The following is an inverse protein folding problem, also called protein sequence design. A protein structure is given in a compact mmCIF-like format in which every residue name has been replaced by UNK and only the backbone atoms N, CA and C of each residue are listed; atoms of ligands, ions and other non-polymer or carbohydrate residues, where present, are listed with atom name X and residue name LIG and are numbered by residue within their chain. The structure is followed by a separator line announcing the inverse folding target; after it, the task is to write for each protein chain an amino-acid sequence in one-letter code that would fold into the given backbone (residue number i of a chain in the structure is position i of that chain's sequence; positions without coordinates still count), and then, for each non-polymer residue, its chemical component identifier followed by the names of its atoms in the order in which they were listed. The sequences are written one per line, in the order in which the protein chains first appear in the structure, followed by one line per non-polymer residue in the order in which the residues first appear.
data_IF_211956324508
#
_entry.id   IF_211956324508
#
_cell.length_a   1.000
_cell.length_b   1.000
_cell.length_c   1.000
_cell.angle_alpha   90.00
_cell.angle_beta   90.00
_cell.angle_gamma   90.00
#
_symmetry.space_group_name_H-M   'P 1'
#
loop_
_entity.id
_entity.type
_entity.pdbx_description
1 polymer ?
#
# COMPACT_ATOMS: atom_id res chain seq x y z
N UNK A 1 -0.75 -15.95 -0.54
CA UNK A 1 0.50 -15.74 0.63
C UNK A 1 0.85 -14.26 0.42
N UNK A 2 0.71 -12.80 0.94
CA UNK A 2 1.65 -12.31 1.58
C UNK A 2 2.96 -12.08 1.46
N UNK A 3 4.07 -11.06 0.90
CA UNK A 3 5.57 -10.95 1.40
C UNK A 3 5.06 -10.68 2.62
N UNK A 4 6.29 -11.10 3.72
CA UNK A 4 6.63 -10.22 5.27
C UNK A 4 6.70 -8.44 4.90
N UNK A 5 7.27 -8.33 3.93
CA UNK A 5 7.81 -6.88 3.85
C UNK A 5 6.35 -6.31 3.48
N UNK A 6 5.23 -6.92 2.80
CA UNK A 6 3.75 -6.17 2.82
C UNK A 6 3.20 -5.71 3.49
N UNK A 7 3.17 -7.15 4.77
CA UNK A 7 2.80 -6.64 5.72
C UNK A 7 3.26 -5.60 6.92
N UNK A 8 4.67 -5.65 6.74
CA UNK A 8 5.45 -4.75 8.07
C UNK A 8 4.91 -3.14 7.66
N UNK A 9 4.92 -3.39 6.05
CA UNK A 9 4.20 -2.12 5.41
C UNK A 9 2.82 -1.37 5.59
N UNK A 10 1.68 -2.58 5.40
CA UNK A 10 0.70 -2.54 6.38
C UNK A 10 0.50 -2.25 7.22
N UNK A 11 1.46 -2.78 8.18
CA UNK A 11 1.15 -2.16 9.45
C UNK A 11 1.26 -1.05 9.93
N UNK A 12 2.79 -0.52 9.53
CA UNK A 12 3.00 1.05 9.55
C UNK A 12 1.80 1.95 9.16
N UNK A 13 0.98 1.36 8.12
CA UNK A 13 -0.17 2.77 7.60
C UNK A 13 -0.92 2.37 9.04
N UNK A 14 -1.14 1.34 9.02
CA UNK A 14 -2.30 1.02 10.18
C UNK A 14 -2.16 1.68 11.07
N UNK A 15 -0.83 1.89 11.82
CA UNK A 15 -0.80 2.36 13.11
C UNK A 15 -0.24 4.21 12.80
N UNK A 16 -0.78 4.28 11.61
CA UNK A 16 -0.44 6.21 11.14
C UNK A 16 1.46 6.07 11.45
N UNK A 17 2.32 5.40 10.91
CA UNK A 17 3.57 5.83 11.16
C UNK A 17 4.06 5.97 9.34
N UNK A 18 5.06 7.08 9.56
CA UNK A 18 5.59 7.36 8.57
C UNK A 18 7.08 6.08 8.15
N UNK A 19 6.78 5.63 6.48
CA UNK A 19 7.82 4.93 6.20
C UNK A 19 8.14 4.84 4.74
N UNK A 20 9.19 4.58 4.63
CA UNK A 20 9.64 4.20 3.07
C UNK A 20 9.81 3.01 2.16
N UNK A 21 9.44 2.64 1.55
CA UNK A 21 9.14 1.15 1.27
C UNK A 21 10.15 1.12 -0.66
N UNK A 22 11.40 0.21 -0.29
CA UNK A 22 12.27 0.15 -1.83
C UNK A 22 11.89 -1.28 -2.55
N UNK A 23 11.02 -0.83 -3.12
CA UNK A 23 10.43 -2.55 -4.07
C UNK A 23 10.65 -1.76 -5.72
N UNK A 24 10.75 -3.25 -5.86
CA UNK A 24 10.66 -3.09 -7.72
C UNK A 24 9.45 -2.98 -8.21
N UNK A 25 9.61 -2.94 -10.03
CA UNK A 25 7.96 -3.05 -10.40
C UNK A 25 7.82 -4.77 -10.79
N UNK A 26 6.49 -4.89 -10.46
CA UNK A 26 5.86 -6.26 -10.26
C UNK A 26 5.99 -6.74 -8.98
N UNK A 27 6.30 -6.04 -7.95
CA UNK A 27 6.55 -6.62 -6.15
C UNK A 27 5.43 -6.40 -5.91
N UNK A 28 4.33 -6.48 -6.30
CA UNK A 28 2.78 -6.23 -5.83
C UNK A 28 2.81 -4.97 -4.98
N UNK A 29 3.31 -4.30 -5.13
CA UNK A 29 3.47 -3.08 -4.24
C UNK A 29 2.47 -1.84 -4.07
N UNK A 30 1.37 -2.79 -4.34
CA UNK A 30 -0.27 -1.91 -4.32
C UNK A 30 -0.76 -2.81 -2.96
N UNK A 31 -0.74 -3.87 -2.86
CA UNK A 31 -0.97 -5.10 -1.49
C UNK A 31 -0.79 -3.99 -0.39
N UNK A 32 0.08 -3.68 -0.07
CA UNK A 32 -0.23 -2.87 1.35
C UNK A 32 -0.74 -1.33 1.36
N UNK A 33 -1.19 -1.00 0.27
CA UNK A 33 -2.04 -0.09 0.61
C UNK A 33 -3.79 -0.48 0.66
N UNK A 34 -4.06 -1.49 0.30
CA UNK A 34 -5.03 -2.30 0.48
C UNK A 34 -5.22 -2.79 1.09
N UNK A 35 -4.19 -3.49 2.40
CA UNK A 35 -5.06 -4.30 3.44
C UNK A 35 -5.35 -3.51 4.46
N UNK A 36 -5.23 -2.60 4.93
CA UNK A 36 -5.80 -1.31 6.01
C UNK A 36 -7.27 -1.54 5.95
N UNK A 37 -7.95 -1.59 4.69
CA UNK A 37 -9.46 -1.45 4.53
C UNK A 37 -9.98 -2.86 5.13
N UNK A 38 -9.02 -3.89 4.66
CA UNK A 38 -9.18 -5.56 5.55
C UNK A 38 -9.76 -5.13 6.76
N UNK A 39 -8.80 -4.39 7.50
CA UNK A 39 -8.94 -4.16 9.07
C UNK A 39 -10.47 -3.24 9.32
N UNK A 40 -9.91 -2.03 9.20
CA UNK A 40 -11.28 -1.27 9.11
C UNK A 40 -11.96 -0.88 7.45
N UNK A 41 -13.12 -1.06 7.39
CA UNK A 41 -13.51 -0.25 6.07
C UNK A 41 -14.26 0.82 5.91
N UNK A 42 -13.97 1.64 7.11
CA UNK A 42 -14.11 3.22 7.24
C UNK A 42 -12.68 4.30 6.88
N UNK A 43 -11.20 3.55 7.05
CA UNK A 43 -10.21 4.20 6.63
C UNK A 43 -10.76 4.74 5.25
N UNK A 44 -10.21 5.52 4.52
CA UNK A 44 -9.61 6.40 3.51
C UNK A 44 -8.26 6.70 3.04
N UNK A 45 -7.40 5.88 2.53
CA UNK A 45 -5.99 6.13 1.92
C UNK A 45 -6.34 6.78 0.49
N UNK A 46 -5.08 8.13 0.51
CA UNK A 46 -5.08 8.51 -0.95
C UNK A 46 -3.93 8.20 -1.44
N UNK A 47 -4.05 7.68 -2.60
CA UNK A 47 -3.04 7.15 -3.55
C UNK A 47 -2.77 8.58 -4.26
N UNK A 48 -1.48 8.76 -4.06
CA UNK A 48 -0.51 10.01 -5.44
C UNK A 48 0.02 9.62 -6.53
N UNK A 49 -0.09 8.97 -7.64
CA UNK A 49 0.46 8.54 -8.47
C UNK A 49 1.45 9.74 -9.49
N UNK A 50 2.68 9.81 -9.77
CA UNK A 50 3.16 10.19 -10.82
C UNK A 50 2.22 10.67 -12.19
N UNK A 51 1.75 9.51 -12.38
CA UNK A 51 1.25 9.59 -13.85
C UNK A 51 0.04 8.81 -14.03
N UNK A 52 -0.91 9.06 -15.06
CA UNK A 52 -2.57 9.42 -14.76
C UNK A 52 -2.46 7.66 -15.62
N UNK A 53 -1.49 6.90 -15.98
CA UNK A 53 -1.52 5.93 -16.80
C UNK A 53 -1.46 4.66 -15.17
N UNK A 54 -0.52 5.43 -14.65
CA UNK A 54 -0.06 4.15 -13.15
C UNK A 54 -1.72 4.45 -12.59
N UNK A 55 -2.52 5.64 -12.93
CA UNK A 55 -2.89 5.66 -11.52
C UNK A 55 -4.52 4.81 -12.52
N UNK A 56 -4.53 4.34 -13.55
CA UNK A 56 -6.16 3.52 -14.48
C UNK A 56 -5.57 1.76 -13.86
N UNK A 57 -3.83 1.80 -13.89
CA UNK A 57 -3.61 0.27 -13.35
C UNK A 57 -3.52 0.19 -12.28
N UNK A 58 -4.10 0.52 -11.42
CA UNK A 58 -4.29 0.71 -9.77
C UNK A 58 -5.57 0.48 -9.27
#
# INVERSE_FOLDING_TARGET
VPYPWQLDAAEALILGLNSVVIAGTGARKTMPFIMPFLRDKKKCIIIISPLKALQQDQ
#
